data_IF_700005348858
#
_entry.id   IF_700005348858
#
_cell.length_a   1.000
_cell.length_b   1.000
_cell.length_c   1.000
_cell.angle_alpha   90.00
_cell.angle_beta   90.00
_cell.angle_gamma   90.00
#
_symmetry.space_group_name_H-M   'P 1'
#
loop_
_entity.id
_entity.type
_entity.pdbx_description
1 polymer ?
#
# COMPACT_ATOMS: atom_id res chain seq x y z
N UNK A 1 4.32 -27.45 -24.61
CA UNK A 1 4.68 -26.35 -23.70
C UNK A 1 3.44 -26.00 -22.92
N UNK A 2 2.98 -26.48 -22.32
CA UNK A 2 1.42 -25.90 -21.84
C UNK A 2 1.85 -24.53 -20.78
N UNK A 3 1.85 -23.43 -21.40
CA UNK A 3 1.73 -22.24 -20.36
C UNK A 3 1.14 -22.16 -19.27
N UNK A 4 1.74 -22.42 -18.27
CA UNK A 4 0.56 -22.54 -16.64
C UNK A 4 1.11 -20.57 -16.68
N UNK A 5 -0.30 -20.26 -16.97
CA UNK A 5 -1.09 -18.44 -16.76
C UNK A 5 -1.05 -18.45 -15.00
N UNK A 6 0.05 -19.03 -14.00
CA UNK A 6 -0.14 -18.43 -12.51
C UNK A 6 0.68 -17.42 -12.22
N UNK A 7 0.28 -16.47 -12.30
CA UNK A 7 0.52 -15.36 -11.26
C UNK A 7 1.94 -15.88 -10.39
N UNK A 8 3.33 -15.85 -10.47
CA UNK A 8 4.25 -16.75 -9.59
C UNK A 8 3.36 -16.21 -7.87
N UNK A 9 3.14 -17.42 -7.68
CA UNK A 9 2.49 -17.25 -5.90
C UNK A 9 3.50 -17.69 -5.08
N UNK A 10 4.26 -16.21 -5.06
CA UNK A 10 5.61 -16.37 -3.71
C UNK A 10 4.57 -16.53 -2.57
N UNK A 11 5.23 -17.73 -1.81
CA UNK A 11 4.62 -17.60 -0.23
C UNK A 11 5.14 -16.93 0.71
N UNK A 12 3.64 -16.11 0.78
CA UNK A 12 3.94 -15.03 1.26
C UNK A 12 3.14 -13.91 0.87
N UNK A 13 3.32 -13.95 -0.21
CA UNK A 13 2.18 -12.54 -0.98
C UNK A 13 0.42 -12.28 -0.45
N UNK A 14 -0.14 -13.37 -0.23
CA UNK A 14 -1.18 -13.69 0.14
C UNK A 14 -1.32 -13.12 1.47
N UNK A 15 -0.36 -13.53 2.85
CA UNK A 15 -0.43 -12.81 3.56
C UNK A 15 -0.55 -11.14 3.96
N UNK A 16 0.88 -10.79 3.05
CA UNK A 16 0.84 -9.64 2.81
C UNK A 16 -0.52 -8.50 2.34
N UNK A 17 -0.72 -9.29 1.18
CA UNK A 17 -2.56 -8.83 0.64
C UNK A 17 -3.45 -8.47 1.82
N UNK A 18 -3.46 -10.07 2.61
CA UNK A 18 -4.65 -9.80 3.85
C UNK A 18 -4.38 -8.74 4.23
N UNK A 19 -2.93 -8.57 5.10
CA UNK A 19 -2.52 -7.63 5.69
C UNK A 19 -2.89 -6.09 5.95
N UNK A 20 -2.34 -6.09 4.61
CA UNK A 20 -2.73 -4.35 3.78
C UNK A 20 -4.08 -4.12 3.71
N UNK A 21 -4.92 -5.08 3.28
CA UNK A 21 -6.09 -4.51 3.27
C UNK A 21 -7.12 -4.46 4.66
N UNK A 22 -6.37 -5.46 5.58
CA UNK A 22 -7.32 -4.86 6.74
C UNK A 22 -6.79 -3.73 7.71
N UNK A 23 -4.96 -3.41 7.35
CA UNK A 23 -4.83 -2.23 7.52
C UNK A 23 -5.58 -1.37 6.83
N UNK A 24 -6.23 -1.06 5.26
CA UNK A 24 -6.63 -0.13 4.95
C UNK A 24 -8.12 -0.31 5.01
N UNK A 25 -8.44 -1.38 5.71
CA UNK A 25 -10.19 -1.21 6.41
C UNK A 25 -9.78 -0.18 7.31
N UNK A 26 -8.87 -0.74 8.51
CA UNK A 26 -9.08 0.50 9.68
C UNK A 26 -8.20 2.03 9.25
N UNK A 27 -7.51 2.13 8.33
CA UNK A 27 -6.94 3.29 7.89
C UNK A 27 -8.40 3.69 7.38
N UNK A 28 -9.47 3.62 6.62
CA UNK A 28 -11.01 3.97 6.30
C UNK A 28 -11.85 4.40 7.93
N UNK A 29 -11.74 3.32 8.64
CA UNK A 29 -12.34 3.65 10.09
C UNK A 29 -12.19 4.82 10.53
N UNK A 30 -10.59 4.93 10.71
CA UNK A 30 -9.99 5.97 11.39
C UNK A 30 -10.46 7.21 10.72
N UNK A 31 -10.46 7.46 9.54
CA UNK A 31 -10.81 8.22 8.92
C UNK A 31 -12.23 8.86 8.71
N UNK A 32 -13.30 7.85 8.99
CA UNK A 32 -14.74 7.57 9.31
C UNK A 32 -14.86 8.73 10.63
N UNK A 33 -13.93 7.93 11.75
CA UNK A 33 -14.07 8.75 13.13
C UNK A 33 -13.45 10.07 13.36
N UNK A 34 -12.41 10.21 12.82
CA UNK A 34 -11.99 11.73 12.83
C UNK A 34 -12.96 12.53 12.33
N UNK A 35 -13.82 12.38 11.08
CA UNK A 35 -14.99 13.04 10.57
C UNK A 35 -15.98 13.50 11.62
N UNK A 36 -16.37 12.50 11.89
CA UNK A 36 -17.00 12.99 13.24
C UNK A 36 -16.87 13.40 14.65
N UNK A 37 -15.27 13.31 15.11
CA UNK A 37 -14.90 13.87 16.16
C UNK A 37 -15.15 15.34 15.73
N UNK A 38 -14.40 15.79 14.61
CA UNK A 38 -14.54 16.95 13.91
C UNK A 38 -15.86 17.67 14.02
N UNK A 39 -16.34 16.91 12.90
CA UNK A 39 -17.96 17.44 13.03
C UNK A 39 -18.92 17.75 14.67
N UNK A 40 -18.83 17.11 15.43
CA UNK A 40 -18.98 17.44 16.89
C UNK A 40 -18.62 18.45 17.15
N UNK A 41 -16.87 18.65 17.35
CA UNK A 41 -16.31 19.64 17.80
C UNK A 41 -17.07 20.89 17.19
N UNK A 42 -17.26 20.88 15.91
CA UNK A 42 -17.27 21.97 15.25
C UNK A 42 -18.86 22.70 15.96
N UNK A 43 -19.87 21.56 15.96
CA UNK A 43 -21.30 21.56 16.28
C UNK A 43 -21.48 22.03 17.57
N UNK A 44 -20.58 21.67 18.92
CA UNK A 44 -20.55 22.07 19.50
C UNK A 44 -20.02 23.61 19.71
N UNK A 45 -18.88 24.33 18.96
CA UNK A 45 -18.75 25.59 19.26
C UNK A 45 -19.35 26.25 19.12
N UNK A 46 -20.73 25.70 17.84
CA UNK A 46 -21.18 26.63 17.07
C UNK A 46 -22.62 26.58 18.28
N UNK A 47 -22.74 25.59 19.07
CA UNK A 47 -23.87 25.11 20.22
C UNK A 47 -23.52 26.06 21.14
N UNK A 48 -22.58 26.65 21.49
CA UNK A 48 -21.67 27.50 22.82
C UNK A 48 -21.66 26.72 23.75
N UNK A 49 -21.09 25.32 23.59
CA UNK A 49 -21.01 24.33 24.90
C UNK A 49 -19.97 24.52 25.52
N UNK A 50 -19.55 24.15 26.79
CA UNK A 50 -18.76 24.50 27.45
C UNK A 50 -16.76 24.14 26.68
N UNK A 51 -16.07 24.68 26.63
CA UNK A 51 -14.82 24.88 25.92
C UNK A 51 -14.20 23.22 26.40
N UNK A 52 -14.34 22.73 27.48
CA UNK A 52 -14.00 21.51 27.83
C UNK A 52 -14.54 20.42 26.95
N UNK A 53 -15.64 20.51 26.62
CA UNK A 53 -16.41 19.38 25.68
C UNK A 53 -15.60 19.53 24.00
N UNK A 54 -15.29 21.20 23.96
CA UNK A 54 -14.65 21.10 22.67
C UNK A 54 -12.88 20.37 22.59
N UNK A 55 -12.57 20.66 23.15
CA UNK A 55 -10.86 20.28 23.84
C UNK A 55 -11.05 18.75 23.68
N UNK A 56 -11.86 18.11 24.37
CA UNK A 56 -11.86 16.82 24.60
C UNK A 56 -11.88 16.03 23.46
N UNK A 57 -12.98 16.90 22.77
CA UNK A 57 -13.16 16.15 21.11
C UNK A 57 -12.12 16.63 20.52
N UNK A 58 -11.07 17.39 20.39
CA UNK A 58 -9.88 17.42 19.94
C UNK A 58 -8.84 17.16 20.27
N UNK A 59 -8.89 16.53 21.48
CA UNK A 59 -7.81 15.58 22.12
C UNK A 59 -8.47 14.02 20.99
N UNK A 60 -9.23 13.46 21.14
CA UNK A 60 -9.86 12.36 20.54
C UNK A 60 -9.06 12.27 19.02
N UNK A 61 -9.68 13.50 18.27
CA UNK A 61 -9.34 13.56 16.83
C UNK A 61 -7.83 13.87 16.94
N UNK A 62 -6.89 14.26 17.58
CA UNK A 62 -5.72 14.03 17.59
C UNK A 62 -5.12 12.64 17.82
N UNK A 63 -5.40 11.86 18.76
CA UNK A 63 -5.12 10.48 19.32
C UNK A 63 -5.54 9.49 17.77
N UNK A 64 -6.72 9.75 17.41
CA UNK A 64 -6.95 9.37 16.09
C UNK A 64 -6.28 9.74 14.62
N UNK A 65 -5.90 10.71 14.61
CA UNK A 65 -5.07 10.92 13.37
C UNK A 65 -3.61 10.34 13.57
N UNK A 66 -3.34 10.58 14.90
CA UNK A 66 -2.07 9.30 14.88
C UNK A 66 -2.22 8.31 14.84
N UNK A 67 -3.05 7.42 14.96
CA UNK A 67 -3.09 6.44 15.34
C UNK A 67 -3.72 5.82 13.41
N UNK A 68 -4.44 6.72 12.58
CA UNK A 68 -4.04 6.78 11.03
C UNK A 68 -2.40 6.70 10.19
N UNK A 69 -2.01 7.31 10.79
CA UNK A 69 -0.61 7.77 10.22
C UNK A 69 0.20 6.88 10.90
N UNK A 70 0.00 6.38 12.32
CA UNK A 70 0.90 4.69 11.86
C UNK A 70 0.81 3.63 11.41
N UNK A 71 -0.80 3.53 11.27
CA UNK A 71 -1.21 2.46 10.57
C UNK A 71 -0.77 2.44 8.94
N UNK A 72 -0.57 4.20 8.05
CA UNK A 72 -0.46 4.17 7.16
C UNK A 72 1.31 3.63 6.83
N UNK A 73 2.08 4.29 7.73
CA UNK A 73 3.65 3.91 7.96
C UNK A 73 4.00 2.59 8.24
N UNK A 74 3.31 1.87 9.15
CA UNK A 74 3.42 -0.02 9.09
C UNK A 74 2.45 -0.24 7.59
N UNK A 75 1.43 -0.10 6.98
CA UNK A 75 1.67 -0.97 5.38
C UNK A 75 2.67 -0.01 4.82
N UNK A 76 3.00 0.83 4.51
CA UNK A 76 4.15 1.25 3.83
C UNK A 76 5.71 0.65 3.98
N UNK A 77 5.82 0.60 5.64
CA UNK A 77 7.05 -0.64 5.56
C UNK A 77 7.22 -2.36 5.48
N UNK A 78 6.04 -2.68 5.35
CA UNK A 78 5.38 -3.81 4.94
C UNK A 78 5.67 -3.98 3.72
N UNK A 79 5.43 -2.86 2.90
CA UNK A 79 5.59 -3.52 1.53
C UNK A 79 7.13 -3.09 0.78
N UNK A 80 7.31 -2.03 1.18
CA UNK A 80 8.77 -1.57 1.12
C UNK A 80 9.89 -2.92 1.53
N UNK A 81 9.48 -3.67 2.48
CA UNK A 81 10.33 -5.06 2.23
C UNK A 81 9.42 -6.05 1.99
N UNK A 82 8.81 -6.28 1.35
CA UNK A 82 8.60 -7.19 0.28
C UNK A 82 8.39 -7.21 -1.24
N UNK A 83 8.81 -5.86 -1.84
CA UNK A 83 9.42 -5.25 -2.66
C UNK A 83 10.92 -5.11 -2.99
N UNK A 84 11.59 -5.26 -1.82
CA UNK A 84 13.04 -6.18 -1.69
C UNK A 84 13.20 -7.48 -1.92
N UNK A 85 12.29 -7.89 -1.09
CA UNK A 85 12.71 -9.46 -1.35
C UNK A 85 12.26 -10.12 -2.55
N UNK A 86 11.20 -9.50 -3.55
CA UNK A 86 10.42 -9.83 -4.68
C UNK A 86 11.51 -9.45 -5.48
N UNK A 87 12.13 -7.83 -5.52
CA UNK A 87 13.15 -7.28 -6.43
C UNK A 87 14.48 -8.68 -6.77
N UNK A 88 14.96 -8.61 -5.40
CA UNK A 88 16.30 -9.44 -5.53
C UNK A 88 15.87 -10.77 -6.01
N UNK A 89 14.96 -12.01 -5.56
CA UNK A 89 14.78 -12.49 -6.19
C UNK A 89 14.47 -12.89 -7.81
N UNK A 90 14.51 -11.60 -8.62
CA UNK A 90 13.26 -11.01 -9.56
C UNK A 90 15.17 -11.02 -10.22
N UNK A 91 16.01 -10.51 -9.49
CA UNK A 91 17.22 -10.18 -9.85
C UNK A 91 18.33 -11.44 -10.52
N UNK A 92 17.67 -12.52 -9.51
CA UNK A 92 18.76 -13.62 -9.51
C UNK A 92 18.20 -14.38 -10.50
N UNK A 93 16.57 -14.25 -10.67
CA UNK A 93 15.56 -15.29 -12.54
C UNK A 93 16.44 -14.52 -13.38
N UNK A 94 16.17 -13.47 -13.50
CA UNK A 94 16.64 -12.62 -14.49
C UNK A 94 18.75 -12.70 -15.40
N UNK A 95 19.63 -13.02 -14.14
CA UNK A 95 20.75 -13.47 -14.17
C UNK A 95 20.67 -14.91 -14.80
N UNK A 96 20.03 -15.85 -14.26
CA UNK A 96 20.23 -17.14 -14.64
C UNK A 96 19.24 -17.42 -16.25
N UNK A 97 18.23 -16.71 -16.43
CA UNK A 97 17.54 -16.29 -17.66
C UNK A 97 18.63 -16.08 -18.71
N UNK A 98 19.23 -14.94 -18.70
CA UNK A 98 20.19 -14.52 -19.11
C UNK A 98 21.47 -15.60 -19.79
N UNK A 99 21.66 -16.62 -18.55
CA UNK A 99 22.75 -17.58 -18.65
C UNK A 99 22.06 -18.90 -19.61
N UNK A 100 20.64 -19.49 -19.15
CA UNK A 100 20.16 -19.77 -19.87
C UNK A 100 19.92 -20.19 -21.90
N UNK A 101 19.79 -18.62 -21.50
CA UNK A 101 19.35 -18.48 -23.38
C UNK A 101 20.47 -18.40 -24.03
N UNK A 102 21.38 -18.58 -23.87
CA UNK A 102 22.75 -18.67 -24.15
C UNK A 102 23.83 -18.21 -24.94
N UNK A 103 25.03 -17.44 -25.39
CA UNK A 103 25.84 -16.85 -25.63
C UNK A 103 25.28 -15.74 -27.11
N UNK A 104 24.38 -16.37 -28.16
CA UNK A 104 23.55 -15.76 -29.29
C UNK A 104 22.95 -14.78 -28.96
N UNK A 105 22.26 -15.18 -27.71
CA UNK A 105 21.23 -13.92 -27.40
C UNK A 105 21.61 -12.63 -26.98
N UNK A 106 22.95 -13.16 -25.80
CA UNK A 106 23.74 -11.82 -25.15
C UNK A 106 24.32 -10.98 -26.13
N UNK A 107 24.39 -11.59 -27.52
CA UNK A 107 25.25 -10.92 -28.67
C UNK A 107 24.45 -9.58 -29.12
N UNK A 108 23.39 -10.13 -29.59
CA UNK A 108 22.14 -9.92 -30.39
C UNK A 108 21.22 -8.42 -29.39
N UNK A 109 21.16 -8.64 -27.92
CA UNK A 109 20.90 -7.35 -27.22
C UNK A 109 21.93 -6.86 -26.42
N UNK A 110 23.29 -7.00 -26.57
CA UNK A 110 24.06 -6.42 -25.94
C UNK A 110 24.23 -6.30 -24.72
N UNK A 111 25.40 -6.95 -24.40
CA UNK A 111 25.91 -6.75 -22.84
C UNK A 111 25.63 -5.46 -21.76
N UNK A 112 25.87 -4.55 -21.96
CA UNK A 112 25.02 -3.31 -21.48
C UNK A 112 23.82 -3.46 -21.26
N UNK A 113 23.18 -4.07 -22.50
CA UNK A 113 21.40 -3.11 -22.46
C UNK A 113 21.22 -4.17 -21.52
N UNK A 114 21.76 -5.58 -21.29
CA UNK A 114 21.03 -6.45 -20.13
C UNK A 114 21.19 -6.10 -18.70
N UNK A 115 23.12 -5.96 -18.86
CA UNK A 115 23.22 -4.86 -17.11
C UNK A 115 22.14 -4.20 -16.86
N UNK A 116 22.01 -3.38 -17.50
CA UNK A 116 21.40 -1.74 -17.53
C UNK A 116 19.74 -2.33 -16.84
N UNK A 117 18.89 -3.36 -17.84
CA UNK A 117 17.74 -3.93 -17.56
C UNK A 117 18.24 -4.47 -16.22
N UNK A 118 18.77 -5.19 -16.05
CA UNK A 118 18.81 -5.85 -14.84
C UNK A 118 19.07 -5.20 -13.60
N UNK A 119 19.32 -4.04 -13.79
CA UNK A 119 19.74 -2.91 -12.34
C UNK A 119 18.68 -1.99 -12.43
N UNK A 120 18.81 -0.88 -13.57
CA UNK A 120 17.30 -0.35 -13.37
C UNK A 120 15.88 -0.95 -13.88
N UNK A 121 15.65 -1.97 -14.43
CA UNK A 121 14.44 -2.32 -14.68
C UNK A 121 14.37 -2.80 -13.71
N UNK A 122 14.89 -3.74 -12.87
CA UNK A 122 14.77 -4.19 -11.15
C UNK A 122 14.13 -3.23 -10.49
N UNK A 123 14.86 -2.40 -10.29
CA UNK A 123 14.41 -1.20 -9.50
C UNK A 123 13.64 -0.53 -9.41
N UNK A 124 12.95 -0.28 -10.79
CA UNK A 124 11.73 0.29 -11.49
C UNK A 124 10.39 -0.62 -11.03
N UNK A 125 10.63 -1.58 -11.27
CA UNK A 125 9.59 -2.72 -10.99
C UNK A 125 9.62 -3.01 -9.55
N UNK A 126 10.23 -2.99 -8.66
CA UNK A 126 10.35 -2.98 -7.13
C UNK A 126 9.52 -1.28 -6.98
N UNK A 127 10.15 -0.61 -7.07
CA UNK A 127 9.20 1.20 -6.58
C UNK A 127 7.73 1.18 -7.19
N UNK A 128 7.81 0.17 -8.63
CA UNK A 128 6.34 0.00 -9.13
C UNK A 128 5.46 -1.03 -7.86
N UNK A 129 6.05 -1.78 -7.66
CA UNK A 129 5.32 -2.66 -6.05
C UNK A 129 4.94 -1.92 -5.26
N UNK A 130 6.34 -1.25 -4.70
CA UNK A 130 6.15 -0.22 -3.45
C UNK A 130 4.87 0.74 -3.54
N UNK A 131 4.70 1.49 -4.83
CA UNK A 131 4.14 2.44 -4.68
C UNK A 131 2.27 1.76 -5.27
N UNK A 132 2.29 1.34 -6.49
CA UNK A 132 0.91 0.58 -7.09
C UNK A 132 0.36 -0.04 -6.55
N UNK A 133 0.68 -1.29 -5.63
CA UNK A 133 0.12 -2.27 -4.50
C UNK A 133 -0.71 -1.41 -3.87
N UNK A 134 -0.44 -0.74 -2.52
CA UNK A 134 -0.78 -0.49 -1.69
C UNK A 134 -1.57 0.66 -2.25
N UNK A 135 -1.44 1.84 -2.71
CA UNK A 135 -2.02 2.83 -3.44
C UNK A 135 -3.44 2.03 -4.08
N UNK A 136 -3.81 1.25 -5.20
CA UNK A 136 -5.01 0.74 -5.65
C UNK A 136 -5.50 0.19 -4.50
N UNK A 137 -5.26 -0.45 -3.65
CA UNK A 137 -6.13 -1.27 -2.36
C UNK A 137 -6.44 0.09 -1.50
N UNK A 138 -6.16 1.08 -1.21
CA UNK A 138 -6.18 2.45 -0.85
C UNK A 138 -7.67 2.61 -1.20
N UNK A 139 -7.07 3.56 -2.60
CA UNK A 139 -7.52 4.19 -3.60
C UNK A 139 -9.41 2.75 -3.82
N UNK A 140 -9.40 2.09 -3.49
CA UNK A 140 -10.55 1.35 -4.03
C UNK A 140 -11.00 0.81 -2.76
N UNK A 141 -10.54 0.83 -1.33
CA UNK A 141 -11.11 0.48 -0.25
C UNK A 141 -11.74 1.87 0.54
N UNK A 142 -10.70 2.54 0.44
CA UNK A 142 -11.36 4.31 1.73
C UNK A 142 -12.73 4.62 1.05
N UNK A 143 -12.60 4.93 -0.15
CA UNK A 143 -13.79 6.02 -0.82
C UNK A 143 -15.02 4.91 -0.72
N UNK A 144 -15.18 3.14 -1.00
CA UNK A 144 -16.12 2.26 -0.66
C UNK A 144 -16.70 2.49 0.55
N UNK A 145 -15.78 2.39 1.65
CA UNK A 145 -15.86 2.09 2.77
C UNK A 145 -16.89 3.70 3.80
N UNK A 146 -16.35 4.78 2.86
CA UNK A 146 -16.91 6.04 3.04
C UNK A 146 -18.36 6.35 2.71
N UNK A 147 -18.73 6.00 1.32
CA UNK A 147 -19.84 5.92 0.55
C UNK A 147 -20.76 4.72 1.26
N UNK A 148 -20.53 3.60 2.18
CA UNK A 148 -21.45 2.83 2.79
C UNK A 148 -21.56 3.42 3.69
N UNK A 149 -20.59 4.04 4.48
CA UNK A 149 -21.11 5.28 5.90
C UNK A 149 -22.03 5.96 5.42
N UNK A 150 -21.50 7.08 4.36
CA UNK A 150 -22.62 7.86 4.25
C UNK A 150 -24.33 7.49 4.19
N UNK A 151 -24.30 6.28 3.43
CA UNK A 151 -25.33 5.74 3.01
C UNK A 151 -26.43 5.21 4.33
N UNK A 152 -25.40 5.07 5.22
CA UNK A 152 -26.47 4.58 7.09
C UNK A 152 -26.45 5.67 7.32
N UNK A 153 -25.98 6.97 7.45
CA UNK A 153 -26.15 8.29 7.96
C UNK A 153 -27.36 8.70 7.21
N UNK A 154 -27.83 8.47 6.26
CA UNK A 154 -29.15 9.28 5.30
C UNK A 154 -30.52 8.17 5.57
#
# INVERSE_FOLDING_TARGET
MKRKRGLPSYPGSRVLYVVLTIISILEAVSIIVQTVFLARAITFLFQGETVQSVLNETVYFGITFAVRHMLVRISQILVERFAEKTGSLLRKQLIEAYFTLGPRYVQTAGTGHLVTLSIEGIEKFKTYIELTIPKMIRSSIVPGLIVLYVFTLD
#
